data_IF_949613999532
#
_entry.id   IF_949613999532
#
_cell.length_a   1.000
_cell.length_b   1.000
_cell.length_c   1.000
_cell.angle_alpha   90.00
_cell.angle_beta   90.00
_cell.angle_gamma   90.00
#
_symmetry.space_group_name_H-M   'P 1'
#
loop_
_entity.id
_entity.type
_entity.pdbx_description
1 polymer ?
#
# COMPACT_ATOMS: atom_id res chain seq x y z
N UNK A 1 5.33 -18.48 -4.37
CA UNK A 1 4.84 -17.86 -4.46
C UNK A 1 4.69 -17.01 -4.15
N UNK A 2 4.59 -16.27 -3.77
CA UNK A 2 4.01 -15.76 -3.60
C UNK A 2 4.29 -14.48 -4.40
N UNK A 3 3.67 -14.02 -4.06
CA UNK A 3 3.39 -13.07 -4.89
C UNK A 3 2.77 -11.78 -3.88
N UNK A 4 2.91 -10.92 -4.53
CA UNK A 4 2.61 -9.51 -3.48
C UNK A 4 3.70 -8.48 -4.25
N UNK A 5 3.29 -7.49 -4.24
CA UNK A 5 4.30 -6.26 -4.34
C UNK A 5 4.56 -5.19 -2.62
N UNK A 6 5.81 -5.23 -2.98
CA UNK A 6 6.63 -4.38 -1.87
C UNK A 6 7.20 -3.19 -2.56
N UNK A 7 6.79 -1.85 -2.03
CA UNK A 7 7.51 -0.87 -2.00
C UNK A 7 8.67 -0.34 -0.69
N UNK A 8 9.76 0.13 -0.95
CA UNK A 8 10.43 0.48 0.04
C UNK A 8 11.29 1.44 -0.19
N UNK A 9 10.72 3.02 0.34
CA UNK A 9 11.56 3.71 0.60
C UNK A 9 12.54 4.17 1.81
N UNK A 10 13.13 5.00 1.93
CA UNK A 10 13.88 5.69 3.16
C UNK A 10 14.98 6.77 2.73
N UNK A 11 15.04 7.14 4.23
CA UNK A 11 16.41 8.39 4.00
C UNK A 11 16.86 8.30 5.34
N UNK A 12 17.83 8.16 5.19
CA UNK A 12 18.67 8.28 6.59
C UNK A 12 18.25 7.21 7.26
N UNK A 13 17.60 7.12 8.70
CA UNK A 13 17.37 6.14 9.42
C UNK A 13 15.48 6.07 9.26
N UNK A 14 14.85 6.96 8.31
CA UNK A 14 13.24 6.85 8.54
C UNK A 14 13.35 6.15 7.16
N UNK A 15 11.70 5.66 7.14
CA UNK A 15 11.65 4.58 6.27
C UNK A 15 10.39 4.22 6.00
N UNK A 16 9.67 4.30 4.62
CA UNK A 16 8.59 3.93 5.06
C UNK A 16 8.19 2.41 3.63
N UNK A 17 7.30 1.74 4.13
CA UNK A 17 7.73 0.30 3.30
C UNK A 17 5.71 0.20 3.14
N UNK A 18 5.72 -0.33 2.50
CA UNK A 18 4.13 -0.78 1.75
C UNK A 18 4.57 -2.27 1.31
N UNK A 19 3.72 -3.20 1.63
CA UNK A 19 3.59 -4.10 1.55
C UNK A 19 2.30 -5.03 0.91
N UNK A 20 1.61 -5.43 0.03
CA UNK A 20 0.56 -5.74 -0.65
C UNK A 20 0.71 -7.39 -0.56
N UNK A 21 0.10 -8.05 -0.32
CA UNK A 21 -0.24 -9.61 -0.17
C UNK A 21 -1.21 -9.86 0.19
N UNK A 22 -1.79 -11.13 -0.13
CA UNK A 22 -2.66 -11.75 0.25
C UNK A 22 -4.08 -10.68 0.66
N UNK A 23 -4.22 -9.47 -0.74
CA UNK A 23 -4.84 -9.36 -0.38
C UNK A 23 -5.66 -8.19 0.26
N UNK A 24 -4.33 -8.08 1.13
CA UNK A 24 -4.03 -7.14 2.32
C UNK A 24 -3.01 -6.10 2.12
N UNK A 25 -3.07 -4.79 2.47
CA UNK A 25 -2.27 -3.64 2.26
C UNK A 25 -1.92 -3.49 3.71
N UNK A 26 -0.72 -3.58 3.83
CA UNK A 26 0.24 -2.58 5.14
C UNK A 26 1.39 -2.14 4.62
N UNK A 27 1.06 -1.01 5.73
CA UNK A 27 2.04 0.26 5.65
C UNK A 27 2.65 0.35 6.41
N UNK A 28 3.86 0.56 6.70
CA UNK A 28 4.72 0.62 7.80
C UNK A 28 5.54 2.46 7.44
N UNK A 29 5.52 3.00 8.56
CA UNK A 29 6.34 4.22 8.64
C UNK A 29 6.98 4.73 10.19
N UNK A 30 8.45 4.17 9.95
CA UNK A 30 9.47 4.57 10.74
C UNK A 30 9.79 5.84 10.77
N UNK A 31 9.84 6.92 12.14
CA UNK A 31 10.79 8.07 11.18
C UNK A 31 11.41 8.14 13.00
N UNK A 32 12.95 8.63 13.04
CA UNK A 32 13.39 8.08 14.45
C UNK A 32 13.13 7.13 15.17
N UNK A 33 12.16 7.37 16.49
CA UNK A 33 12.28 5.70 17.36
C UNK A 33 10.68 5.93 17.08
N UNK A 34 9.40 6.36 16.28
CA UNK A 34 8.51 6.07 15.99
C UNK A 34 7.94 5.51 15.19
N UNK A 35 7.10 4.50 15.18
CA UNK A 35 6.53 3.56 14.47
C UNK A 35 4.96 3.81 13.64
N UNK A 36 4.83 3.96 12.88
CA UNK A 36 3.16 3.75 12.40
C UNK A 36 2.77 2.57 11.29
N UNK A 37 1.85 2.04 11.92
CA UNK A 37 1.47 1.19 10.92
C UNK A 37 0.12 1.11 10.60
N UNK A 38 -0.25 0.77 9.47
CA UNK A 38 -1.92 0.54 8.98
C UNK A 38 -2.36 -0.44 7.85
N UNK A 39 -3.17 -1.19 8.19
CA UNK A 39 -3.16 -2.29 7.38
C UNK A 39 -4.99 -2.18 6.92
N UNK A 40 -5.23 -2.60 5.82
CA UNK A 40 -6.19 -2.18 4.86
C UNK A 40 -6.17 -3.16 4.22
N UNK A 41 -7.41 -3.81 3.74
CA UNK A 41 -8.03 -4.91 2.71
C UNK A 41 -8.12 -4.14 1.36
N UNK A 42 -7.68 -5.01 0.56
CA UNK A 42 -7.41 -4.71 -1.25
C UNK A 42 -9.10 -4.01 -1.47
N UNK A 43 -9.99 -4.56 -1.08
CA UNK A 43 -11.43 -3.90 -2.09
C UNK A 43 -11.59 -3.05 -1.18
N UNK A 44 -11.59 -2.81 -0.16
CA UNK A 44 -11.66 -1.07 0.80
C UNK A 44 -11.13 -0.10 0.76
N UNK A 45 -9.70 -0.53 0.30
CA UNK A 45 -8.48 0.96 0.53
C UNK A 45 -8.94 1.84 -1.01
N UNK A 46 -8.60 2.89 0.03
CA UNK A 46 -8.44 4.04 -1.32
C UNK A 46 -7.45 4.41 -1.41
N UNK A 47 -6.78 4.94 -2.85
CA UNK A 47 -5.50 5.26 -2.72
C UNK A 47 -5.52 6.71 -3.78
N UNK A 48 -5.23 8.00 -3.36
CA UNK A 48 -5.29 9.35 -3.83
C UNK A 48 -4.37 10.29 -3.46
N UNK A 49 -3.95 11.30 -4.43
CA UNK A 49 -3.44 11.86 -4.16
C UNK A 49 -4.12 12.89 -3.38
N UNK A 50 -3.25 13.92 -1.98
CA UNK A 50 -3.54 14.58 -1.29
C UNK A 50 -3.68 16.01 -1.36
N UNK A 51 -5.09 16.37 -1.44
CA UNK A 51 -5.58 17.67 -2.48
C UNK A 51 -4.39 18.63 -2.09
N UNK A 52 -4.48 19.13 -0.92
CA UNK A 52 -3.70 20.19 -0.02
C UNK A 52 -2.19 20.07 -0.23
N UNK A 53 -1.31 18.98 -0.41
CA UNK A 53 -0.41 18.60 -0.47
C UNK A 53 0.10 17.54 -1.17
N UNK A 54 -0.29 18.12 -2.89
CA UNK A 54 -0.48 17.01 -3.91
C UNK A 54 0.58 16.24 -4.18
N UNK A 55 1.85 16.38 -3.40
CA UNK A 55 2.69 15.55 -3.86
C UNK A 55 3.07 14.22 -2.63
N UNK A 56 1.66 14.33 -2.13
CA UNK A 56 1.57 12.93 -1.29
C UNK A 56 1.20 11.79 -2.03
N UNK A 57 0.45 10.97 -1.20
CA UNK A 57 -0.27 10.16 -1.39
C UNK A 57 -1.06 9.42 -0.63
N UNK A 58 -2.04 9.69 -0.33
CA UNK A 58 -3.00 9.39 0.69
C UNK A 58 -3.37 7.70 0.67
N UNK A 59 -3.48 6.78 1.82
CA UNK A 59 -3.78 5.58 1.83
C UNK A 59 -5.32 5.43 2.94
N UNK A 60 -6.05 4.98 2.38
CA UNK A 60 -7.23 5.37 3.59
C UNK A 60 -8.47 3.90 2.86
N UNK A 61 -9.01 3.65 4.31
CA UNK A 61 -9.83 2.80 4.32
C UNK A 61 -10.20 2.23 5.67
N UNK A 62 -11.76 1.72 6.24
CA UNK A 62 -11.72 1.30 7.43
C UNK A 62 -11.38 2.24 8.63
N UNK A 63 -11.75 3.46 8.11
CA UNK A 63 -11.21 4.37 9.61
C UNK A 63 -10.14 4.64 9.65
N UNK A 64 -8.88 4.36 8.80
CA UNK A 64 -7.79 4.47 8.99
C UNK A 64 -6.78 5.30 7.85
N UNK A 65 -5.94 5.77 7.77
CA UNK A 65 -5.34 7.19 6.74
C UNK A 65 -3.55 7.26 6.95
N UNK A 66 -2.78 6.98 6.08
CA UNK A 66 -1.74 7.22 5.79
C UNK A 66 -1.35 7.67 4.73
N UNK A 67 -0.03 8.80 5.12
CA UNK A 67 0.02 9.70 4.21
C UNK A 67 1.50 8.90 3.72
N UNK A 68 1.84 8.56 2.79
CA UNK A 68 3.13 8.05 2.13
C UNK A 68 4.02 8.82 0.70
N UNK A 69 4.97 8.63 0.38
CA UNK A 69 5.88 9.00 -1.10
C UNK A 69 6.37 10.32 0.29
N UNK A 70 6.64 10.82 1.22
CA UNK A 70 7.83 11.46 1.55
C UNK A 70 9.16 11.48 1.24
N UNK A 71 9.64 10.11 1.09
CA UNK A 71 11.09 10.30 0.64
C UNK A 71 11.20 10.08 -0.99
N UNK A 72 9.98 10.06 -1.41
CA UNK A 72 10.13 10.16 -2.79
C UNK A 72 10.29 11.67 -3.66
N UNK A 73 11.16 11.80 -4.56
CA UNK A 73 10.72 12.95 -5.61
C UNK A 73 9.10 13.10 -5.88
N UNK A 74 8.87 14.27 -5.92
CA UNK A 74 7.27 14.56 -6.31
C UNK A 74 6.94 13.84 -7.57
N UNK A 75 7.71 14.17 -8.58
CA UNK A 75 7.53 13.06 -9.76
C UNK A 75 7.41 11.92 -9.79
N UNK A 76 8.12 11.13 -8.68
CA UNK A 76 7.56 9.61 -8.70
C UNK A 76 6.58 9.18 -7.65
N UNK A 77 6.00 10.33 -7.18
CA UNK A 77 4.78 10.10 -5.93
C UNK A 77 3.50 9.39 -6.98
N UNK A 78 2.71 10.59 -7.68
CA UNK A 78 1.96 10.17 -8.95
C UNK A 78 2.47 8.92 -9.63
N UNK A 79 3.30 8.14 -10.11
CA UNK A 79 3.87 7.10 -10.53
C UNK A 79 3.16 6.19 -9.15
N UNK A 80 3.43 5.91 -8.03
CA UNK A 80 3.78 5.20 -6.88
C UNK A 80 1.64 4.84 -6.89
N UNK A 81 1.43 6.18 -6.78
CA UNK A 81 -0.29 6.49 -6.59
C UNK A 81 -0.36 4.95 -7.64
N UNK A 82 -0.55 5.38 -9.15
CA UNK A 82 -0.68 4.42 -10.00
C UNK A 82 -0.54 3.27 -9.88
N UNK A 83 0.63 2.91 -9.54
CA UNK A 83 1.35 1.57 -9.08
C UNK A 83 0.22 1.07 -8.40
N UNK A 84 0.22 1.53 -7.15
CA UNK A 84 -0.30 1.22 -6.00
C UNK A 84 -2.06 0.94 -6.27
N UNK A 85 -2.47 1.75 -7.19
CA UNK A 85 -4.13 1.57 -7.49
C UNK A 85 -4.16 0.41 -8.70
N UNK A 86 -3.19 -0.14 -9.59
CA UNK A 86 -3.22 -1.52 -10.25
C UNK A 86 -3.23 -2.30 -9.31
N UNK A 87 -1.99 -2.63 -8.11
CA UNK A 87 -1.61 -3.82 -7.55
C UNK A 87 -2.82 -3.96 -6.66
N UNK A 88 -3.71 -2.84 -5.96
CA UNK A 88 -4.82 -3.01 -4.94
C UNK A 88 -5.96 -3.65 -6.41
N UNK A 89 -6.33 -3.35 -7.44
CA UNK A 89 -7.66 -3.86 -8.14
C UNK A 89 -6.88 -5.58 -8.41
N UNK A 90 -5.35 -5.40 -9.25
CA UNK A 90 -5.23 -6.99 -9.53
C UNK A 90 -5.62 -7.94 -8.15
N UNK A 91 -4.81 -7.31 -7.01
CA UNK A 91 -4.82 -8.35 -5.49
C UNK A 91 -6.56 -8.15 -5.45
N UNK A 92 -7.44 -7.23 -5.11
CA UNK A 92 -8.77 -7.53 -5.25
C UNK A 92 -9.60 -8.22 -5.68
N UNK A 93 -9.05 -8.04 -7.58
CA UNK A 93 -9.87 -9.24 -8.07
C UNK A 93 -9.58 -10.45 -8.41
N UNK A 94 -8.41 -10.98 -7.25
CA UNK A 94 -7.96 -12.25 -7.53
C UNK A 94 -9.26 -13.12 -6.63
N UNK A 95 -9.26 -14.49 -6.74
CA UNK A 95 -10.30 -15.09 -6.35
C UNK A 95 -10.08 -15.53 -4.87
N UNK A 96 -10.50 -15.45 -4.07
CA UNK A 96 -10.43 -15.10 -2.67
C UNK A 96 -10.29 -16.68 -1.90
N UNK A 97 -10.49 -17.41 -2.52
CA UNK A 97 -10.55 -18.76 -1.68
C UNK A 97 -9.76 -19.63 -2.77
N UNK A 98 -8.36 -19.64 -2.47
CA UNK A 98 -7.89 -20.01 -2.84
C UNK A 98 -7.85 -21.53 -2.21
N UNK A 99 -8.69 -21.41 -1.31
CA UNK A 99 -8.60 -22.37 -0.48
C UNK A 99 -9.32 -23.41 -1.51
N UNK A 100 -10.35 -23.10 -2.34
CA UNK A 100 -11.11 -23.65 -3.18
C UNK A 100 -10.91 -24.73 -3.73
N UNK A 101 -9.57 -23.56 -4.35
CA UNK A 101 -9.09 -24.37 -5.12
C UNK A 101 -8.70 -25.41 -4.80
N UNK A 102 -8.47 -25.50 -4.19
CA UNK A 102 -7.65 -26.28 -3.74
C UNK A 102 -8.81 -28.06 -4.21
N UNK A 103 -9.25 -27.77 -4.16
CA UNK A 103 -10.00 -28.38 -4.33
C UNK A 103 -9.99 -28.74 -4.73
N UNK A 104 -10.45 -30.34 -4.95
CA UNK A 104 -10.31 -30.08 -5.76
C UNK A 104 -10.55 -30.65 -6.25
N UNK A 105 -10.67 -31.33 -6.65
CA UNK A 105 -10.79 -31.73 -7.00
C UNK A 105 -10.71 -32.01 -7.32
#
# INVERSE_FOLDING_TARGET
QQAGAAVRTQRGVDLEQITLAGRKLDVEHRFGRAVERASFRAEWVRIEPVADDGSLVEISGQGQRMRVGRYLRPELRSALARELRLAVRRESAKPATRDTDLEPQ
#
